data_IF_835692923779
#
_entry.id   IF_835692923779
#
_cell.length_a   1.000
_cell.length_b   1.000
_cell.length_c   1.000
_cell.angle_alpha   90.00
_cell.angle_beta   90.00
_cell.angle_gamma   90.00
#
_symmetry.space_group_name_H-M   'P 1'
#
loop_
_entity.id
_entity.type
_entity.pdbx_description
1 polymer ?
#
# COMPACT_ATOMS: atom_id res chain seq x y z
N UNK A 1 45.24 -26.60 -18.61
CA UNK A 1 44.68 -24.86 -17.57
C UNK A 1 42.82 -24.36 -18.17
N UNK A 2 42.53 -25.00 -18.92
CA UNK A 2 40.95 -24.47 -19.74
C UNK A 2 39.91 -25.07 -19.23
N UNK A 3 40.20 -26.38 -18.03
CA UNK A 3 39.09 -27.29 -17.63
C UNK A 3 38.44 -26.58 -16.23
N UNK A 4 39.71 -26.02 -15.82
CA UNK A 4 38.91 -25.04 -14.41
C UNK A 4 38.01 -23.96 -14.84
N UNK A 5 38.34 -23.21 -15.60
CA UNK A 5 37.63 -21.89 -16.34
C UNK A 5 35.72 -22.44 -16.11
N UNK A 6 35.72 -23.48 -17.03
CA UNK A 6 34.46 -23.77 -17.56
C UNK A 6 33.54 -24.52 -16.19
N UNK A 7 34.36 -25.40 -15.30
CA UNK A 7 34.11 -25.70 -14.25
C UNK A 7 33.47 -24.40 -13.38
N UNK A 8 34.20 -23.09 -13.05
CA UNK A 8 34.20 -21.66 -12.23
C UNK A 8 32.97 -21.30 -12.92
N UNK A 9 32.38 -21.24 -14.07
CA UNK A 9 31.41 -20.91 -15.28
C UNK A 9 30.34 -21.05 -14.33
N UNK A 10 30.19 -22.69 -14.60
CA UNK A 10 28.81 -23.73 -14.33
C UNK A 10 28.74 -23.85 -12.47
N UNK A 11 29.48 -23.37 -11.74
CA UNK A 11 29.65 -23.08 -10.46
C UNK A 11 28.73 -21.74 -10.15
N UNK A 12 29.05 -20.99 -11.32
CA UNK A 12 28.47 -19.36 -10.89
C UNK A 12 27.19 -19.29 -11.34
N UNK A 13 27.16 -20.03 -12.66
CA UNK A 13 25.62 -20.11 -13.38
C UNK A 13 24.62 -20.91 -12.15
N UNK A 14 25.13 -21.82 -11.69
CA UNK A 14 23.99 -22.76 -10.50
C UNK A 14 23.66 -21.80 -9.38
N UNK A 15 25.00 -21.36 -9.21
CA UNK A 15 24.77 -20.24 -7.45
C UNK A 15 23.77 -19.35 -7.95
N UNK A 16 23.73 -18.59 -9.13
CA UNK A 16 22.87 -17.82 -9.69
C UNK A 16 21.38 -18.08 -9.73
N UNK A 17 21.22 -19.23 -10.39
CA UNK A 17 19.83 -20.00 -10.46
C UNK A 17 19.58 -20.48 -8.98
N UNK A 18 20.06 -20.82 -7.88
CA UNK A 18 19.83 -21.22 -6.84
C UNK A 18 19.31 -19.69 -5.97
N UNK A 19 19.79 -18.87 -6.16
CA UNK A 19 19.62 -17.34 -5.71
C UNK A 19 18.29 -17.29 -5.99
N UNK A 20 18.38 -16.84 -6.82
CA UNK A 20 16.82 -16.39 -7.59
C UNK A 20 15.63 -17.05 -7.65
N UNK A 21 16.26 -18.56 -6.66
CA UNK A 21 14.69 -19.50 -6.56
C UNK A 21 14.43 -19.16 -4.72
N UNK A 22 15.58 -18.78 -4.53
CA UNK A 22 15.36 -18.44 -2.90
C UNK A 22 15.16 -17.33 -2.42
N UNK A 23 15.44 -16.21 -3.26
CA UNK A 23 15.15 -15.28 -2.71
C UNK A 23 13.44 -14.49 -2.25
N UNK A 24 12.62 -15.33 -3.39
CA UNK A 24 11.52 -14.89 -3.14
C UNK A 24 11.15 -15.20 -1.54
N UNK A 25 11.20 -16.62 -1.19
CA UNK A 25 10.84 -17.06 -0.15
C UNK A 25 11.43 -16.58 1.09
N UNK A 26 12.83 -15.76 1.21
CA UNK A 26 13.29 -14.91 2.32
C UNK A 26 12.44 -13.67 2.05
N UNK A 27 12.11 -12.79 1.12
CA UNK A 27 11.65 -12.00 0.79
C UNK A 27 10.11 -11.92 1.21
N UNK A 28 9.63 -12.11 2.42
CA UNK A 28 7.89 -12.49 1.95
C UNK A 28 7.57 -12.00 0.79
N UNK A 29 6.50 -12.53 0.14
CA UNK A 29 5.71 -12.36 -0.76
C UNK A 29 5.36 -10.96 -1.28
N UNK A 30 5.78 -10.08 -2.27
CA UNK A 30 5.76 -8.83 -2.42
C UNK A 30 4.39 -8.54 -2.73
N UNK A 31 3.43 -7.97 -1.64
CA UNK A 31 2.23 -8.19 -1.98
C UNK A 31 1.87 -6.91 -3.08
N UNK A 32 1.79 -7.04 -4.61
CA UNK A 32 1.07 -5.95 -5.15
C UNK A 32 -0.37 -5.91 -5.01
N UNK A 33 0.02 -4.94 -4.13
CA UNK A 33 -2.16 -4.31 -3.84
C UNK A 33 -2.70 -3.72 -5.25
N UNK A 34 -3.46 -4.44 -5.40
CA UNK A 34 -3.80 -3.75 -6.88
C UNK A 34 -4.15 -2.50 -6.66
N UNK A 35 -4.71 -1.77 -5.88
CA UNK A 35 -4.67 -0.57 -5.60
C UNK A 35 -3.95 0.59 -5.84
N UNK A 36 -4.10 1.36 -7.08
CA UNK A 36 -2.79 2.30 -7.19
C UNK A 36 -2.51 3.31 -6.41
N UNK A 37 -1.80 3.08 -5.62
CA UNK A 37 -1.06 4.08 -4.48
C UNK A 37 -2.55 4.39 -2.52
N UNK A 38 -3.00 3.31 -2.89
CA UNK A 38 -3.71 3.42 -1.46
C UNK A 38 -3.59 2.19 -0.55
N UNK A 39 -3.37 2.67 0.72
CA UNK A 39 -2.69 2.06 1.61
C UNK A 39 -3.31 1.82 3.18
N UNK A 40 -3.42 1.23 3.76
CA UNK A 40 -3.92 1.83 5.18
C UNK A 40 -3.67 2.65 6.14
N UNK A 41 -1.87 2.68 5.74
CA UNK A 41 -0.53 3.13 6.79
C UNK A 41 -0.77 4.35 6.06
N UNK A 42 -0.94 4.91 5.16
CA UNK A 42 -0.71 5.88 4.11
C UNK A 42 0.13 7.12 4.81
N UNK A 43 -0.38 7.59 6.11
CA UNK A 43 -0.54 8.77 7.11
C UNK A 43 0.54 8.44 7.71
N UNK A 44 1.34 7.01 8.26
CA UNK A 44 1.99 6.73 9.50
C UNK A 44 3.18 7.32 9.57
N UNK A 45 3.33 7.89 8.41
CA UNK A 45 4.96 8.60 8.28
C UNK A 45 4.65 10.16 8.34
N UNK A 46 3.84 10.63 7.91
CA UNK A 46 4.01 12.29 7.28
C UNK A 46 3.00 12.94 8.75
N UNK A 47 1.84 12.07 8.88
CA UNK A 47 0.99 12.57 10.15
C UNK A 47 0.32 11.57 11.05
N UNK A 48 1.14 10.77 11.70
CA UNK A 48 0.36 9.44 12.40
C UNK A 48 -0.45 9.98 13.17
N UNK A 49 -0.76 10.98 13.74
CA UNK A 49 -2.28 10.90 14.44
C UNK A 49 -3.40 11.86 13.21
N UNK A 50 -3.12 11.55 12.35
CA UNK A 50 -4.08 11.48 11.48
C UNK A 50 -5.69 11.14 11.68
N UNK A 51 -5.44 9.66 11.81
CA UNK A 51 -6.90 9.11 12.25
C UNK A 51 -7.17 9.23 13.41
N UNK A 52 -6.54 9.52 14.40
CA UNK A 52 -6.99 9.87 15.49
C UNK A 52 -7.63 11.01 16.20
N UNK A 53 -7.49 12.25 15.15
CA UNK A 53 -7.82 13.69 15.25
C UNK A 53 -8.87 13.70 14.39
N UNK A 54 -9.31 13.14 13.26
CA UNK A 54 -10.08 13.06 12.63
C UNK A 54 -11.42 11.66 13.27
N UNK A 55 -11.04 11.08 14.17
CA UNK A 55 -11.40 10.49 14.86
C UNK A 55 -12.46 11.00 16.22
N UNK A 56 -12.03 11.81 16.80
CA UNK A 56 -11.92 13.08 17.73
C UNK A 56 -12.63 14.21 17.13
N UNK A 57 -12.83 14.60 16.33
CA UNK A 57 -13.45 15.64 15.77
C UNK A 57 -14.86 15.07 15.65
N UNK A 58 -14.82 13.83 14.53
CA UNK A 58 -16.40 12.98 14.17
C UNK A 58 -16.83 12.59 15.43
N UNK A 59 -16.36 12.50 16.33
CA UNK A 59 -16.92 11.82 17.80
C UNK A 59 -17.73 12.99 18.38
N UNK A 60 -17.09 13.69 18.81
CA UNK A 60 -17.66 14.95 18.86
C UNK A 60 -18.66 15.91 18.29
N UNK A 61 -18.25 15.62 17.10
CA UNK A 61 -19.74 16.12 15.98
C UNK A 61 -20.95 15.67 16.12
N UNK A 62 -20.64 13.67 16.01
CA UNK A 62 -21.92 12.84 16.15
C UNK A 62 -22.60 13.07 17.58
N UNK A 63 -21.69 13.17 19.12
CA UNK A 63 -22.11 13.34 20.21
C UNK A 63 -23.13 14.83 20.27
N UNK A 64 -22.60 15.92 19.56
CA UNK A 64 -23.44 17.04 19.74
C UNK A 64 -24.62 16.82 19.12
N UNK A 65 -24.87 15.99 17.22
CA UNK A 65 -25.64 15.91 16.68
C UNK A 65 -26.04 14.54 15.98
N UNK A 66 -26.72 13.77 16.65
CA UNK A 66 -26.34 12.13 15.88
C UNK A 66 -26.65 11.92 14.71
N UNK A 67 -27.27 12.89 14.34
CA UNK A 67 -27.67 13.15 12.31
C UNK A 67 -26.57 12.89 11.67
N UNK A 68 -25.10 13.87 12.36
CA UNK A 68 -24.14 13.69 11.62
C UNK A 68 -23.73 13.02 10.72
N UNK A 69 -23.37 11.67 11.83
CA UNK A 69 -23.25 10.64 11.46
C UNK A 69 -23.51 9.98 10.10
N UNK A 70 -25.02 10.37 9.86
CA UNK A 70 -25.70 9.99 8.26
C UNK A 70 -25.26 10.77 7.39
N UNK A 71 -25.00 12.56 7.98
CA UNK A 71 -24.40 13.43 7.10
C UNK A 71 -23.42 13.36 6.06
N UNK A 72 -22.37 12.46 7.28
CA UNK A 72 -21.05 12.56 6.53
C UNK A 72 -20.54 11.32 5.46
N UNK A 73 -21.38 10.00 5.93
CA UNK A 73 -21.64 8.65 5.14
C UNK A 73 -22.12 9.64 4.11
N UNK A 74 -23.30 10.16 3.74
CA UNK A 74 -23.82 10.64 2.37
C UNK A 74 -23.20 11.46 1.88
N UNK A 75 -22.17 12.25 2.18
CA UNK A 75 -21.60 13.53 1.66
C UNK A 75 -20.26 12.71 1.01
N UNK A 76 -19.76 11.60 1.42
CA UNK A 76 -18.75 10.39 1.29
C UNK A 76 -19.53 9.59 -0.24
N UNK A 77 -20.30 8.87 0.03
CA UNK A 77 -20.80 8.55 -0.87
C UNK A 77 -20.98 9.72 -2.02
N UNK A 78 -21.62 10.99 -1.95
CA UNK A 78 -22.01 12.02 -3.15
C UNK A 78 -20.64 12.13 -3.51
N UNK A 79 -19.39 12.45 -2.47
CA UNK A 79 -18.41 12.42 -3.63
C UNK A 79 -17.76 11.65 -4.39
N UNK A 80 -17.99 10.26 -4.29
CA UNK A 80 -17.59 9.12 -5.21
C UNK A 80 -18.71 8.98 -6.05
N UNK A 81 -19.38 8.70 -5.94
CA UNK A 81 -20.50 9.03 -6.81
C UNK A 81 -20.64 10.04 -8.30
N UNK A 82 -20.42 11.09 -7.91
CA UNK A 82 -20.46 12.43 -8.95
C UNK A 82 -19.25 12.18 -9.03
N UNK A 83 -18.11 11.60 -9.97
CA UNK A 83 -17.09 11.01 -10.30
C UNK A 83 -16.54 12.65 -10.82
N UNK A 84 -16.07 13.70 -10.09
CA UNK A 84 -14.90 14.68 -10.40
C UNK A 84 -13.54 14.11 -9.86
N UNK A 85 -12.84 12.59 -10.19
CA UNK A 85 -11.68 12.51 -10.45
C UNK A 85 -10.47 13.17 -10.44
N UNK A 86 -9.77 13.54 -9.18
CA UNK A 86 -8.38 14.80 -9.42
C UNK A 86 -7.17 13.55 -10.41
N UNK A 87 -7.81 12.67 -11.15
CA UNK A 87 -7.23 11.85 -12.04
C UNK A 87 -7.72 12.64 -13.74
N UNK A 88 -8.94 13.45 -13.56
CA UNK A 88 -9.51 14.32 -14.90
C UNK A 88 -8.74 16.15 -14.79
N UNK A 89 -7.88 15.97 -14.35
CA UNK A 89 -7.53 17.21 -14.44
C UNK A 89 -6.05 17.00 -14.28
N UNK A 90 -5.37 15.75 -14.79
CA UNK A 90 -3.87 15.65 -15.84
C UNK A 90 -3.91 15.25 -16.73
#
# INVERSE_FOLDING_TARGET
>A
MMTNIKKSMATSMSCLLVLCLVCPLLAGVVRANPWYGLFPQFYDHSCPKAKEIVQSIVAQAVAQETRMAASLVRLHFHDCFVKVSVSSFL
#
